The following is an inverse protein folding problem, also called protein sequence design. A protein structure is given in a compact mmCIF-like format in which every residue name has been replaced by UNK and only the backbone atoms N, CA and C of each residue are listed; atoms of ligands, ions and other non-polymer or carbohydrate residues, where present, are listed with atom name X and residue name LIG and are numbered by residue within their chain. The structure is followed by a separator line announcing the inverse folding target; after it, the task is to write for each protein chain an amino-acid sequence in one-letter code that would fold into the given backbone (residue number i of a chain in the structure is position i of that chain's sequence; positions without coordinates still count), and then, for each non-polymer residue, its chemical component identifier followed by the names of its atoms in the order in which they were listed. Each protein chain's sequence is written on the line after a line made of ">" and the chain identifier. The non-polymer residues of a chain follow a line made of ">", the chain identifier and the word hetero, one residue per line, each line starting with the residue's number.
data_IF_042583866764
#
_entry.id   IF_042583866764
#
_cell.length_a   1.000
_cell.length_b   1.000
_cell.length_c   1.000
_cell.angle_alpha   90.00
_cell.angle_beta   90.00
_cell.angle_gamma   90.00
#
_symmetry.space_group_name_H-M   'P 1'
#
loop_
_entity.id
_entity.type
_entity.pdbx_description
1 polymer ?
#
# COMPACT_ATOMS: atom_id res chain seq x y z
N UNK A 1 -27.51 -15.21 37.62
CA UNK A 1 -27.48 -14.73 36.24
C UNK A 1 -27.68 -13.92 35.58
N UNK A 2 -27.32 -12.59 36.14
CA UNK A 2 -27.28 -10.95 35.69
C UNK A 2 -26.98 -10.65 33.81
N UNK A 3 -28.06 -10.98 32.70
CA UNK A 3 -27.59 -10.44 31.01
C UNK A 3 -27.67 -8.80 31.47
N UNK A 4 -26.38 -8.44 31.30
CA UNK A 4 -26.11 -7.03 30.86
C UNK A 4 -26.28 -6.71 29.68
N UNK A 5 -27.44 -6.68 28.99
CA UNK A 5 -27.81 -6.01 27.44
C UNK A 5 -27.27 -4.64 27.82
N UNK A 6 -25.83 -4.41 26.89
CA UNK A 6 -25.14 -3.45 26.40
C UNK A 6 -25.53 -2.86 25.29
N UNK A 7 -26.17 -1.77 25.13
CA UNK A 7 -27.02 -0.98 23.85
C UNK A 7 -25.92 -0.92 22.69
N UNK A 8 -26.00 -1.44 21.84
CA UNK A 8 -25.47 -1.21 20.57
C UNK A 8 -25.25 0.31 19.92
N UNK A 9 -23.94 1.10 20.63
CA UNK A 9 -23.48 2.51 20.18
C UNK A 9 -24.13 2.42 18.89
N UNK A 10 -25.04 4.17 17.75
CA UNK A 10 -24.42 3.87 16.83
C UNK A 10 -23.00 4.53 16.19
N UNK A 11 -22.58 3.22 15.52
CA UNK A 11 -21.11 3.58 14.59
C UNK A 11 -21.41 4.89 14.24
N UNK A 12 -20.21 5.98 14.90
CA UNK A 12 -20.29 7.15 14.09
C UNK A 12 -19.13 6.74 12.68
N UNK A 13 -19.68 7.54 11.93
CA UNK A 13 -19.11 6.75 10.33
C UNK A 13 -17.70 7.65 10.45
N UNK A 14 -17.17 7.18 10.64
CA UNK A 14 -15.47 8.10 10.29
C UNK A 14 -15.70 8.71 9.01
N UNK A 15 -15.44 9.49 8.46
CA UNK A 15 -15.02 10.37 6.89
C UNK A 15 -14.18 9.55 6.70
N UNK A 16 -14.36 8.98 5.63
CA UNK A 16 -12.94 7.73 4.53
C UNK A 16 -11.91 9.07 4.36
N UNK A 17 -11.25 8.40 4.74
CA UNK A 17 -10.06 9.44 4.26
C UNK A 17 -9.61 9.50 3.07
N UNK A 18 -9.22 10.92 2.55
CA UNK A 18 -9.56 10.35 1.21
C UNK A 18 -7.63 9.90 0.58
N UNK A 19 -7.73 9.50 -0.61
CA UNK A 19 -6.10 8.66 -1.26
C UNK A 19 -5.31 10.12 -0.87
N UNK A 20 -4.19 9.78 -0.32
CA UNK A 20 -3.16 10.56 0.01
C UNK A 20 -2.64 10.48 -2.06
N UNK A 21 -2.05 11.34 -2.40
CA UNK A 21 -1.62 12.07 -3.97
C UNK A 21 -0.97 10.80 -4.06
N UNK A 22 0.46 10.08 -3.83
CA UNK A 22 1.00 9.20 -3.88
C UNK A 22 0.03 7.68 -3.88
N UNK A 23 -0.93 7.66 -3.19
CA UNK A 23 -1.85 6.61 -3.46
C UNK A 23 -2.40 6.36 -4.67
N UNK A 24 -2.97 7.26 -5.20
CA UNK A 24 -3.83 7.68 -6.46
C UNK A 24 -2.75 6.83 -7.37
N UNK A 25 -3.29 6.63 -8.42
CA UNK A 25 -2.88 6.00 -9.72
C UNK A 25 -2.93 7.07 -10.77
N UNK A 26 -1.71 7.24 -11.15
CA UNK A 26 -1.51 8.05 -12.76
C UNK A 26 -3.13 7.68 -13.43
N UNK A 27 -3.55 9.64 -13.99
CA UNK A 27 -4.12 9.29 -14.87
C UNK A 27 -3.41 9.29 -16.33
N UNK A 28 -3.62 8.43 -17.11
CA UNK A 28 -3.30 8.40 -18.92
C UNK A 28 -4.49 8.60 -19.12
N UNK A 29 -4.55 10.39 -19.85
CA UNK A 29 -5.20 10.68 -20.54
C UNK A 29 -5.86 9.62 -22.26
N UNK A 30 -6.74 9.40 -22.24
CA UNK A 30 -7.40 8.62 -22.97
C UNK A 30 -7.51 7.54 -22.96
N UNK A 31 -7.03 7.29 -21.83
CA UNK A 31 -7.04 5.53 -21.31
C UNK A 31 -7.76 5.43 -20.21
N UNK A 32 -8.87 4.57 -20.12
CA UNK A 32 -9.29 4.25 -18.94
C UNK A 32 -8.47 2.94 -18.67
N UNK A 33 -8.40 2.45 -17.49
CA UNK A 33 -7.98 1.48 -16.08
C UNK A 33 -9.20 0.63 -16.93
N UNK A 34 -9.07 -0.51 -17.28
CA UNK A 34 -9.98 -1.85 -17.41
C UNK A 34 -9.74 -2.84 -16.32
N UNK A 35 -10.71 -3.33 -15.65
CA UNK A 35 -10.64 -4.88 -14.57
C UNK A 35 -9.62 -5.42 -14.90
N UNK A 36 -8.67 -6.73 -14.35
CA UNK A 36 -8.41 -7.39 -14.84
C UNK A 36 -7.88 -7.83 -16.06
N UNK A 37 -7.13 -6.30 -16.61
CA UNK A 37 -6.01 -6.43 -17.28
C UNK A 37 -4.49 -5.79 -16.65
N UNK A 38 -3.79 -6.34 -17.22
CA UNK A 38 -2.22 -5.43 -16.75
C UNK A 38 -2.16 -4.10 -17.35
N UNK A 39 -1.95 -3.51 -16.57
CA UNK A 39 -1.28 -2.02 -16.69
C UNK A 39 -0.25 -1.46 -16.69
N UNK A 40 0.53 -1.67 -15.66
CA UNK A 40 2.32 -1.82 -15.33
C UNK A 40 3.14 -2.37 -15.54
N UNK A 41 2.65 -4.13 -15.48
CA UNK A 41 3.78 -5.14 -15.97
C UNK A 41 2.40 -5.79 -16.39
N UNK A 42 3.27 -7.25 -16.89
CA UNK A 42 2.71 -8.04 -18.41
C UNK A 42 1.70 -8.84 -17.04
N UNK A 43 1.67 -8.97 -15.95
CA UNK A 43 0.71 -9.71 -14.79
C UNK A 43 0.25 -8.66 -14.13
N UNK A 44 -1.36 -9.47 -13.94
CA UNK A 44 -2.46 -8.66 -13.28
C UNK A 44 -1.53 -8.95 -11.49
N UNK A 45 -1.93 -8.46 -10.86
CA UNK A 45 -1.74 -7.88 -9.60
C UNK A 45 -2.70 -8.76 -8.49
N UNK A 46 -2.02 -9.70 -8.22
CA UNK A 46 -3.19 -10.76 -6.59
C UNK A 46 -2.98 -9.85 -5.36
N UNK A 47 -4.02 -9.81 -5.03
CA UNK A 47 -4.49 -9.65 -3.81
C UNK A 47 -3.69 -10.18 -2.46
N UNK A 48 -2.53 -9.98 -1.92
CA UNK A 48 -1.66 -10.43 -0.87
C UNK A 48 -1.52 -9.95 0.26
N UNK A 49 -1.46 -10.28 1.65
CA UNK A 49 -1.30 -9.81 2.60
C UNK A 49 -0.08 -10.19 3.12
N UNK A 50 0.85 -9.28 3.40
CA UNK A 50 2.42 -9.19 4.42
C UNK A 50 2.57 -8.39 5.61
N UNK A 51 2.73 -9.41 6.51
CA UNK A 51 2.95 -8.96 7.94
C UNK A 51 4.47 -8.52 8.24
N UNK A 52 4.34 -7.47 8.91
CA UNK A 52 5.84 -6.50 8.79
C UNK A 52 5.58 -5.61 10.04
N UNK A 53 6.54 -5.55 11.09
CA UNK A 53 6.15 -4.32 12.05
C UNK A 53 5.92 -3.21 11.43
N UNK A 54 5.72 -2.53 12.49
CA UNK A 54 5.35 -0.78 12.23
C UNK A 54 6.53 0.05 12.01
N UNK A 55 7.66 -0.21 12.59
CA UNK A 55 9.16 1.00 11.85
C UNK A 55 8.82 0.30 10.44
N UNK A 56 8.90 -0.92 10.39
CA UNK A 56 9.00 -1.11 8.43
C UNK A 56 8.06 -0.75 7.78
N UNK A 57 6.90 -0.74 8.70
CA UNK A 57 5.75 -0.34 7.76
C UNK A 57 5.87 1.24 7.57
N UNK A 58 6.04 2.20 8.57
CA UNK A 58 6.66 3.45 8.58
C UNK A 58 7.75 4.57 7.48
N UNK A 59 9.19 2.93 7.45
CA UNK A 59 10.13 3.44 6.87
C UNK A 59 9.52 3.32 5.38
N UNK A 60 8.53 1.99 4.96
CA UNK A 60 7.85 1.92 3.75
C UNK A 60 7.01 3.06 3.21
N UNK A 61 6.25 4.17 4.12
CA UNK A 61 5.63 4.71 3.97
C UNK A 61 6.27 5.60 3.24
N UNK A 62 7.45 5.90 4.23
CA UNK A 62 8.17 7.34 3.69
C UNK A 62 8.68 7.38 2.86
N UNK A 63 9.70 5.77 2.09
CA UNK A 63 10.41 5.90 0.75
C UNK A 63 8.92 5.77 -0.53
N UNK A 64 7.60 5.53 -0.08
CA UNK A 64 6.56 5.69 -0.98
C UNK A 64 6.27 6.91 -1.44
N UNK A 65 6.58 8.20 -0.09
CA UNK A 65 5.82 9.16 -0.88
C UNK A 65 7.19 10.06 -0.92
N UNK A 66 8.45 9.57 -0.56
CA UNK A 66 9.74 10.22 -1.30
C UNK A 66 9.86 10.20 -2.93
N UNK A 67 9.30 8.90 -3.07
CA UNK A 67 9.13 8.12 -4.90
C UNK A 67 7.99 8.81 -5.35
N UNK A 68 6.84 8.83 -4.83
CA UNK A 68 5.79 9.26 -5.38
C UNK A 68 5.07 8.14 -6.02
N UNK A 69 5.08 6.87 -5.01
CA UNK A 69 4.75 5.86 -6.12
C UNK A 69 3.74 4.97 -4.82
N UNK A 70 2.36 4.39 -4.49
CA UNK A 70 2.18 3.47 -3.94
C UNK A 70 3.19 2.51 -3.32
N UNK A 71 2.35 2.59 -1.82
CA UNK A 71 3.81 1.02 -1.04
C UNK A 71 3.81 -0.14 -1.76
N UNK A 72 2.57 -0.64 -2.26
CA UNK A 72 2.31 -1.90 -3.02
C UNK A 72 3.31 -1.70 -4.60
N UNK A 73 3.49 -0.67 -5.10
CA UNK A 73 4.31 -0.13 -6.14
C UNK A 73 5.81 -0.49 -5.49
N UNK A 74 6.23 0.26 -4.58
CA UNK A 74 7.72 -0.06 -3.66
C UNK A 74 7.76 -1.66 -3.81
N UNK A 75 6.83 -1.90 -3.09
CA UNK A 75 7.10 -3.77 -2.97
C UNK A 75 7.25 -4.24 -4.30
N UNK A 76 6.77 -4.09 -5.08
CA UNK A 76 6.81 -4.52 -6.65
C UNK A 76 8.02 -4.60 -7.30
N UNK A 77 8.68 -3.41 -7.45
CA UNK A 77 9.95 -2.50 -7.65
C UNK A 77 10.81 -3.16 -6.69
N UNK A 78 10.73 -3.43 -5.79
CA UNK A 78 11.95 -4.01 -5.34
C UNK A 78 11.78 -5.62 -5.40
N UNK A 79 10.99 -6.33 -5.49
CA UNK A 79 10.56 -8.22 -5.78
C UNK A 79 11.34 -8.00 -7.66
N UNK A 80 11.07 -7.10 -8.18
CA UNK A 80 11.40 -7.02 -9.55
C UNK A 80 12.85 -6.53 -9.99
N UNK A 81 13.49 -6.22 -8.81
CA UNK A 81 14.92 -5.71 -8.63
C UNK A 81 15.01 -4.08 -9.59
N UNK A 82 13.91 -3.46 -9.54
CA UNK A 82 13.63 -2.36 -9.90
C UNK A 82 14.31 -1.01 -9.28
N UNK A 83 14.50 -1.70 -7.66
CA UNK A 83 15.09 -0.68 -6.94
C UNK A 83 15.92 -1.99 -6.29
N UNK A 84 17.08 -1.54 -6.53
CA UNK A 84 18.25 -2.70 -5.90
C UNK A 84 18.26 -2.61 -4.13
N UNK A 85 18.39 -3.91 -3.70
CA UNK A 85 18.84 -3.70 -2.63
C UNK A 85 20.36 -3.77 -1.83
N UNK A 86 20.95 -2.94 -0.96
CA UNK A 86 22.75 -2.97 -1.24
C UNK A 86 22.73 -3.51 0.51
N UNK A 87 23.12 -4.75 1.09
CA UNK A 87 23.58 -4.88 1.76
C UNK A 87 24.15 -4.01 2.98
N UNK A 88 24.36 -3.45 3.89
CA UNK A 88 24.78 -2.31 4.33
C UNK A 88 25.91 -3.26 5.23
N UNK A 89 27.19 -4.27 4.79
CA UNK A 89 28.21 -4.57 5.82
C UNK A 89 28.86 -3.51 6.20
N UNK A 90 28.49 -3.57 7.75
CA UNK A 90 29.99 -3.20 8.65
C UNK A 90 31.51 -3.12 8.14
N UNK A 91 31.75 -2.17 7.50
CA UNK A 91 33.29 -2.14 6.88
C UNK A 91 33.55 -2.24 8.59
N UNK A 92 34.45 -3.65 8.77
CA UNK A 92 35.41 -3.69 9.83
C UNK A 92 36.08 -2.53 9.92
#
# INVERSE_FOLDING_TARGET
>A
MNNINHPKSPKLKTKKSSRKEHQRKPIRKGIKSKRGQPEHYSEIKKCVSIGITQTALDGLDKLSQERAISRSEMIERIGRGLIKILDITPSS
#
